data_IF_183184934780
#
_entry.id   IF_183184934780
#
_cell.length_a   1.000
_cell.length_b   1.000
_cell.length_c   1.000
_cell.angle_alpha   90.00
_cell.angle_beta   90.00
_cell.angle_gamma   90.00
#
_symmetry.space_group_name_H-M   'P 1'
#
loop_
_entity.id
_entity.type
_entity.pdbx_description
1 polymer ?
#
# COMPACT_ATOMS: atom_id res chain seq x y z
N UNK A 1 23.51 -6.57 5.32
CA UNK A 1 22.29 -6.50 5.19
C UNK A 1 21.64 -6.36 3.72
N UNK A 2 20.95 -7.45 3.08
CA UNK A 2 20.21 -7.52 2.36
C UNK A 2 18.93 -7.22 2.20
N UNK A 3 18.36 -6.25 0.90
CA UNK A 3 17.28 -5.88 0.49
C UNK A 3 16.39 -6.27 -0.53
N UNK A 4 14.99 -6.47 -0.42
CA UNK A 4 13.77 -6.52 -1.12
C UNK A 4 12.58 -6.18 -1.11
N UNK A 5 12.45 -5.42 -2.50
CA UNK A 5 11.04 -4.77 -2.67
C UNK A 5 10.41 -5.77 -3.43
N UNK A 6 9.26 -6.20 -2.73
CA UNK A 6 7.75 -7.12 -3.52
C UNK A 6 6.75 -6.41 -3.40
N UNK A 7 5.87 -6.09 -4.40
CA UNK A 7 4.81 -5.23 -4.61
C UNK A 7 4.03 -6.36 -5.36
N UNK A 8 2.61 -6.19 -5.16
CA UNK A 8 1.45 -6.67 -5.63
C UNK A 8 0.39 -5.31 -5.89
N UNK A 9 0.81 -5.03 -7.51
CA UNK A 9 0.04 -3.81 -8.06
C UNK A 9 -0.94 -4.14 -8.83
N UNK A 10 -1.99 -4.30 -9.02
CA UNK A 10 -2.92 -4.39 -9.89
C UNK A 10 -3.15 -2.94 -10.59
N UNK A 11 -3.57 -1.77 -9.73
CA UNK A 11 -3.50 -0.73 -10.11
C UNK A 11 -1.92 -0.12 -10.74
N UNK A 12 -1.32 -0.79 -10.39
CA UNK A 12 -0.06 0.12 -11.20
C UNK A 12 0.81 1.62 -10.44
N UNK A 13 -0.25 1.53 -8.92
CA UNK A 13 0.68 2.51 -8.05
C UNK A 13 2.04 2.22 -7.32
N UNK A 14 1.75 0.74 -6.60
CA UNK A 14 2.23 -0.12 -6.01
C UNK A 14 4.03 -0.09 -6.54
N UNK A 15 3.59 -0.39 -7.96
CA UNK A 15 5.17 -0.80 -8.85
C UNK A 15 5.66 0.49 -8.56
N UNK A 16 4.57 1.57 -9.28
CA UNK A 16 5.49 3.09 -9.28
C UNK A 16 6.53 3.41 -8.00
N UNK A 17 6.05 3.07 -6.85
CA UNK A 17 6.49 3.13 -5.59
C UNK A 17 7.58 2.29 -5.23
N UNK A 18 7.39 1.33 -5.44
CA UNK A 18 8.61 0.41 -5.08
C UNK A 18 9.74 1.19 -5.81
N UNK A 19 10.06 1.09 -7.73
CA UNK A 19 10.64 2.15 -7.99
C UNK A 19 10.92 2.88 -7.13
N UNK A 20 10.09 3.80 -6.77
CA UNK A 20 11.29 5.37 -6.21
C UNK A 20 11.70 4.47 -4.98
N UNK A 21 11.42 3.72 -4.11
CA UNK A 21 12.15 3.05 -3.09
C UNK A 21 13.25 2.39 -3.24
N UNK A 22 13.43 2.07 -4.72
CA UNK A 22 14.77 1.10 -5.47
C UNK A 22 15.88 2.02 -5.32
N UNK A 23 15.41 3.18 -5.68
CA UNK A 23 16.90 4.27 -5.81
C UNK A 23 17.45 4.95 -4.47
N UNK A 24 16.74 4.82 -3.71
CA UNK A 24 17.27 5.03 -1.87
C UNK A 24 18.18 3.57 -1.10
N UNK A 25 17.88 2.69 -1.85
CA UNK A 25 18.53 1.21 -1.67
C UNK A 25 19.78 0.73 -2.29
N UNK A 26 20.39 -0.02 -1.89
CA UNK A 26 21.52 -0.75 -2.35
C UNK A 26 21.17 -1.23 -3.66
N UNK A 27 22.45 -1.24 -4.58
CA UNK A 27 22.34 -1.40 -6.26
C UNK A 27 21.96 -3.07 -6.15
N UNK A 28 22.47 -3.46 -5.31
CA UNK A 28 22.30 -4.90 -5.36
C UNK A 28 20.15 -5.41 -5.03
N UNK A 29 20.23 -4.59 -4.50
CA UNK A 29 18.47 -4.70 -4.01
C UNK A 29 17.14 -5.33 -5.18
N UNK A 30 17.01 -6.55 -4.34
CA UNK A 30 16.19 -7.24 -5.47
C UNK A 30 14.79 -6.67 -5.42
N UNK A 31 13.97 -6.59 -6.36
CA UNK A 31 12.90 -5.79 -7.07
C UNK A 31 11.96 -6.64 -7.44
N UNK A 32 10.69 -7.28 -7.11
CA UNK A 32 9.97 -8.20 -8.08
C UNK A 32 8.14 -8.16 -7.65
N UNK A 33 7.34 -8.27 -8.42
CA UNK A 33 5.88 -8.75 -8.37
C UNK A 33 5.70 -9.96 -7.27
N UNK A 34 5.17 -9.76 -6.73
CA UNK A 34 4.37 -10.87 -5.98
C UNK A 34 3.44 -11.82 -6.99
N UNK A 35 4.76 -13.00 -6.94
CA UNK A 35 3.84 -14.25 -7.23
C UNK A 35 3.88 -15.59 -6.26
N UNK A 36 3.31 -16.24 -6.87
CA UNK A 36 3.47 -17.87 -6.66
C UNK A 36 4.88 -18.08 -5.76
N UNK A 37 5.64 -18.11 -6.74
CA UNK A 37 6.87 -18.60 -5.78
C UNK A 37 7.94 -17.62 -5.69
N UNK A 38 7.28 -16.21 -5.00
CA UNK A 38 8.08 -14.98 -4.24
C UNK A 38 8.49 -15.59 -3.29
N UNK A 39 9.84 -15.26 -2.67
CA UNK A 39 10.05 -16.11 -1.19
C UNK A 39 10.83 -14.54 -0.76
N UNK A 40 10.47 -14.84 0.35
CA UNK A 40 11.76 -13.60 1.09
C UNK A 40 13.07 -13.80 2.15
N UNK A 41 13.92 -13.77 0.61
CA UNK A 41 15.13 -13.77 0.89
C UNK A 41 15.85 -13.00 0.87
N UNK A 42 15.70 -11.92 1.57
CA UNK A 42 16.26 -11.00 2.35
C UNK A 42 16.44 -10.80 3.61
N UNK A 43 17.00 -9.70 4.26
CA UNK A 43 17.28 -9.22 5.48
C UNK A 43 16.16 -8.86 5.95
N UNK A 44 16.25 -7.16 5.13
CA UNK A 44 14.84 -6.52 5.25
C UNK A 44 13.77 -6.44 3.91
N UNK A 45 12.52 -6.37 4.22
CA UNK A 45 11.43 -6.89 2.98
C UNK A 45 10.45 -5.59 3.55
N UNK A 46 10.98 -4.96 2.11
CA UNK A 46 9.75 -3.85 1.68
C UNK A 46 8.58 -4.52 1.04
N UNK A 47 7.35 -4.45 1.56
CA UNK A 47 6.15 -5.01 0.84
C UNK A 47 5.18 -3.65 0.38
N UNK A 48 4.83 -3.66 -0.44
CA UNK A 48 4.18 -2.73 -1.58
C UNK A 48 2.78 -3.40 -1.80
N UNK A 49 1.86 -2.76 -1.91
CA UNK A 49 0.19 -3.32 -2.08
C UNK A 49 -0.79 -1.96 -2.60
N UNK A 50 -1.34 -2.39 -3.78
CA UNK A 50 -2.49 -1.62 -4.04
C UNK A 50 -3.85 -2.09 -3.08
N UNK A 51 -4.52 -1.43 -2.29
CA UNK A 51 -5.66 -1.90 -2.02
C UNK A 51 -7.04 -1.11 -2.49
N UNK A 52 -7.77 -1.97 -2.72
CA UNK A 52 -9.14 -1.58 -3.65
C UNK A 52 -9.65 -1.24 -2.29
N UNK A 53 -11.17 -1.20 -2.63
CA UNK A 53 -11.88 -0.45 -1.72
C UNK A 53 -12.64 -1.89 -0.51
N UNK A 54 -13.19 -2.77 -1.70
CA UNK A 54 -13.08 -4.17 -0.96
C UNK A 54 -12.09 -4.80 -0.15
N UNK A 55 -10.69 -4.34 0.02
CA UNK A 55 -9.68 -5.31 0.59
C UNK A 55 -9.55 -3.79 1.94
N UNK A 56 -10.11 -3.33 2.13
CA UNK A 56 -10.17 -2.29 3.69
C UNK A 56 -10.66 -3.38 4.53
N UNK A 57 -11.25 -3.95 4.46
CA UNK A 57 -12.41 -5.30 5.42
C UNK A 57 -11.32 -6.58 5.47
N UNK A 58 -10.78 -7.10 4.73
CA UNK A 58 -9.98 -8.21 4.57
C UNK A 58 -8.63 -7.72 3.09
N UNK A 59 -7.68 -8.28 3.98
CA UNK A 59 -6.02 -8.47 2.79
C UNK A 59 -6.33 -9.15 1.50
N UNK A 60 -6.45 -9.22 0.82
CA UNK A 60 -5.93 -10.13 -0.09
C UNK A 60 -5.20 -11.26 0.06
N UNK A 61 -5.35 -12.65 0.03
CA UNK A 61 -5.20 -13.84 0.71
C UNK A 61 -3.30 -13.51 0.21
N UNK A 62 -2.57 -13.60 -0.97
CA UNK A 62 -1.56 -13.14 -1.50
C UNK A 62 -0.71 -12.58 -0.41
N UNK A 63 -0.95 -11.24 0.08
CA UNK A 63 -1.15 -10.52 0.60
C UNK A 63 -0.48 -11.08 1.53
N UNK A 64 -1.69 -11.28 2.75
CA UNK A 64 -1.68 -12.39 3.83
C UNK A 64 -0.79 -13.06 4.21
N UNK A 65 -0.52 -14.35 2.88
CA UNK A 65 -0.09 -15.60 3.05
C UNK A 65 1.87 -15.14 2.92
N UNK A 66 1.73 -14.17 2.23
CA UNK A 66 3.44 -13.43 2.25
C UNK A 66 3.96 -12.82 3.20
N UNK A 67 3.25 -11.85 3.71
CA UNK A 67 3.55 -11.37 5.27
C UNK A 67 3.49 -12.11 6.36
N UNK A 68 2.79 -13.56 6.20
CA UNK A 68 3.13 -14.39 7.32
C UNK A 68 4.49 -15.08 7.40
N UNK A 69 5.03 -15.00 6.14
CA UNK A 69 6.14 -15.67 6.00
C UNK A 69 7.55 -15.17 6.17
N UNK A 70 6.98 -13.44 6.41
CA UNK A 70 8.27 -12.77 7.10
C UNK A 70 8.84 -12.74 8.33
N UNK A 71 8.81 -14.03 8.86
CA UNK A 71 9.34 -14.14 10.57
C UNK A 71 10.58 -14.21 10.43
N UNK A 72 11.19 -13.35 11.37
CA UNK A 72 12.50 -12.78 11.81
C UNK A 72 13.38 -12.09 10.91
N UNK A 73 12.06 -11.26 10.28
CA UNK A 73 12.62 -10.23 8.94
C UNK A 73 12.37 -8.92 9.26
N UNK A 74 13.16 -7.70 8.87
CA UNK A 74 12.87 -6.74 9.31
C UNK A 74 12.04 -5.92 8.34
N UNK A 75 10.80 -5.73 8.62
CA UNK A 75 9.45 -5.29 7.51
C UNK A 75 9.26 -3.83 7.50
N UNK A 76 9.41 -3.20 6.21
CA UNK A 76 8.82 -2.16 6.00
C UNK A 76 7.83 -2.26 4.91
N UNK A 77 6.38 -1.60 5.40
CA UNK A 77 5.42 -1.86 4.20
C UNK A 77 5.06 -0.50 3.70
N UNK A 78 4.40 -0.40 2.48
CA UNK A 78 3.56 0.65 2.29
C UNK A 78 2.37 0.54 1.50
N UNK A 79 1.50 1.08 1.35
CA UNK A 79 0.33 0.59 0.17
C UNK A 79 -0.74 1.91 -0.21
N UNK A 80 -1.48 1.69 -1.33
CA UNK A 80 -1.96 2.85 -1.84
C UNK A 80 -3.12 2.59 -1.59
N UNK A 81 -4.14 3.47 -1.16
CA UNK A 81 -5.73 3.07 -0.83
C UNK A 81 -6.50 4.49 -1.69
N UNK A 82 -7.69 3.75 -1.89
CA UNK A 82 -8.42 4.83 -2.70
C UNK A 82 -9.78 5.92 -1.85
N UNK A 83 -8.60 6.61 -0.75
CA UNK A 83 -8.92 7.12 0.01
C UNK A 83 -8.00 8.30 0.57
N UNK A 84 -8.24 9.42 1.18
CA UNK A 84 -7.38 10.32 1.81
C UNK A 84 -6.78 9.19 3.16
N UNK A 85 -5.68 9.51 3.23
CA UNK A 85 -4.78 8.63 4.28
C UNK A 85 -5.22 9.53 6.31
N UNK A 86 -5.43 10.35 5.86
CA UNK A 86 -5.95 11.11 7.18
C UNK A 86 -7.53 10.34 7.96
N UNK A 87 -8.45 9.69 6.80
CA UNK A 87 -9.69 8.33 7.21
C UNK A 87 -9.60 7.96 8.31
N UNK A 88 -10.40 7.55 8.70
CA UNK A 88 -10.75 6.23 10.05
C UNK A 88 -10.36 5.42 9.31
N UNK A 89 -10.54 4.91 8.13
CA UNK A 89 -10.09 3.99 7.31
C UNK A 89 -8.77 3.48 7.52
N UNK A 90 -7.91 4.37 7.19
CA UNK A 90 -6.80 4.23 7.40
C UNK A 90 -6.44 3.32 8.69
N UNK A 91 -6.66 3.59 10.02
CA UNK A 91 -6.33 2.80 11.42
C UNK A 91 -6.98 1.51 11.01
N UNK A 92 -8.11 1.34 10.28
CA UNK A 92 -8.48 -0.09 10.11
C UNK A 92 -7.64 -1.06 9.25
N UNK A 93 -6.78 -0.53 8.37
CA UNK A 93 -5.53 -1.04 7.23
C UNK A 93 -4.79 -1.22 8.39
N UNK A 94 -4.04 -0.34 8.95
CA UNK A 94 -3.10 -0.59 10.02
C UNK A 94 -3.23 -1.90 10.57
N UNK A 95 -4.55 -1.74 11.34
CA UNK A 95 -4.69 -3.13 12.28
C UNK A 95 -5.04 -4.35 11.38
N UNK A 96 -5.71 -4.18 10.07
CA UNK A 96 -5.67 -5.14 9.37
C UNK A 96 -4.39 -5.91 8.94
N UNK A 97 -2.92 -4.64 8.52
CA UNK A 97 -1.61 -4.98 8.16
C UNK A 97 -0.92 -5.93 9.00
N UNK A 98 -1.17 -5.26 10.29
CA UNK A 98 -0.40 -5.56 11.47
C UNK A 98 -1.24 -7.10 11.74
N UNK A 99 -1.92 -7.28 11.89
CA UNK A 99 -2.95 -8.76 12.67
C UNK A 99 -2.54 -9.84 11.48
N UNK A 100 -1.71 -9.54 10.39
CA UNK A 100 -1.16 -10.74 9.39
C UNK A 100 0.21 -10.81 9.59
N UNK A 101 0.94 -9.91 10.28
CA UNK A 101 2.26 -9.71 10.38
C UNK A 101 2.60 -11.04 11.67
N UNK A 102 4.02 -11.72 11.38
CA UNK A 102 4.09 -13.11 12.76
C UNK A 102 5.16 -11.64 13.63
N UNK A 103 5.03 -12.27 14.39
CA UNK A 103 4.93 -11.68 15.88
C UNK A 103 6.65 -11.75 16.24
N UNK A 104 7.32 -12.41 15.33
CA UNK A 104 8.76 -12.22 15.54
C UNK A 104 9.72 -11.03 14.18
N UNK A 105 8.95 -10.60 13.65
CA UNK A 105 9.39 -9.68 12.60
C UNK A 105 10.03 -8.48 13.50
N UNK A 106 10.73 -8.01 13.16
CA UNK A 106 10.97 -6.41 13.63
C UNK A 106 10.82 -5.56 12.01
N UNK A 107 8.99 -5.12 12.62
CA UNK A 107 8.11 -4.30 12.08
C UNK A 107 8.73 -2.28 12.17
N UNK A 108 8.81 -2.41 11.10
CA UNK A 108 9.36 -0.85 10.83
C UNK A 108 8.57 0.62 10.46
N UNK A 109 6.70 0.00 9.88
CA UNK A 109 5.93 0.45 10.03
C UNK A 109 5.35 0.47 8.79
N UNK A 110 4.44 1.12 8.27
CA UNK A 110 3.32 1.07 7.29
C UNK A 110 3.26 2.39 6.71
N UNK A 111 3.11 2.85 5.41
CA UNK A 111 3.56 4.39 4.82
C UNK A 111 2.13 3.71 3.98
N UNK A 112 0.67 4.22 4.50
CA UNK A 112 -0.49 5.21 3.38
C UNK A 112 -0.21 6.23 2.65
N UNK A 113 -0.17 5.91 0.89
CA UNK A 113 -0.36 6.93 0.08
C UNK A 113 -1.95 6.74 -0.53
N UNK A 114 -2.70 7.81 -0.55
CA UNK A 114 -3.75 8.39 -1.36
C UNK A 114 -3.71 7.73 -2.60
N UNK A 115 -4.45 7.17 -3.22
CA UNK A 115 -4.15 6.33 -4.94
C UNK A 115 -5.75 6.90 -5.17
N UNK A 116 -5.83 7.27 -6.63
CA UNK A 116 -6.82 7.47 -7.78
C UNK A 116 -8.05 5.98 -8.03
N UNK A 117 -8.48 6.20 -7.67
CA UNK A 117 -9.57 4.87 -8.19
C UNK A 117 -9.63 4.74 -9.40
N UNK A 118 -9.78 3.68 -10.37
CA UNK A 118 -9.74 3.58 -12.09
C UNK A 118 -10.92 4.71 -12.07
N UNK A 119 -10.95 5.28 -13.33
CA UNK A 119 -12.50 5.83 -13.99
C UNK A 119 -13.73 5.12 -13.99
N UNK A 120 -13.61 4.29 -14.42
CA UNK A 120 -14.82 3.13 -14.78
C UNK A 120 -15.73 3.24 -13.32
N UNK A 121 -14.66 3.01 -11.95
CA UNK A 121 -15.37 2.81 -10.98
C UNK A 121 -16.30 3.80 -10.09
N UNK A 122 -15.29 5.36 -10.39
CA UNK A 122 -15.86 6.88 -9.86
C UNK A 122 -17.06 6.87 -10.53
N UNK A 123 -17.24 6.70 -12.31
CA UNK A 123 -18.12 6.97 -12.62
C UNK A 123 -19.57 6.20 -12.68
N UNK A 124 -19.15 4.75 -12.23
CA UNK A 124 -20.53 3.57 -11.63
C UNK A 124 -20.84 4.74 -10.23
N UNK A 125 -19.85 4.77 -9.29
CA UNK A 125 -20.68 5.55 -8.29
C UNK A 125 -21.48 7.27 -8.72
N UNK A 126 -20.93 7.95 -9.51
CA UNK A 126 -21.34 9.00 -10.00
C UNK A 126 -22.98 8.71 -10.68
N UNK A 127 -23.11 7.87 -11.19
CA UNK A 127 -24.21 7.00 -11.92
C UNK A 127 -24.90 6.34 -11.29
N UNK A 128 -24.45 5.70 -9.63
CA UNK A 128 -25.69 5.50 -8.63
C UNK A 128 -25.76 7.06 -7.72
N UNK A 129 -25.29 7.98 -8.06
CA UNK A 129 -25.98 9.00 -6.71
C UNK A 129 -26.76 9.49 -7.51
N UNK A 130 -26.39 10.05 -9.34
CA UNK A 130 -27.54 10.34 -10.09
C UNK A 130 -28.98 9.71 -9.96
N UNK A 131 -28.68 8.62 -10.19
CA UNK A 131 -30.38 7.29 -9.97
C UNK A 131 -30.94 7.40 -8.79
N UNK A 132 -29.76 7.74 -7.83
CA UNK A 132 -30.42 7.70 -6.19
C UNK A 132 -29.77 8.62 -5.64
N UNK A 133 -30.20 10.00 -5.54
CA UNK A 133 -29.62 11.25 -4.95
C UNK A 133 -29.02 10.63 -2.83
N UNK A 134 -30.14 10.07 -2.32
CA UNK A 134 -30.36 9.95 -1.11
C UNK A 134 -29.31 8.53 -0.69
N UNK A 135 -28.63 8.21 -1.54
CA UNK A 135 -27.59 6.67 -1.21
C UNK A 135 -26.32 7.38 -0.33
N UNK A 136 -26.30 7.61 0.53
CA UNK A 136 -24.82 8.42 1.46
C UNK A 136 -24.17 7.51 1.28
N UNK A 137 -24.10 6.13 0.59
CA UNK A 137 -22.79 5.46 0.64
C UNK A 137 -22.47 5.96 -0.07
N UNK A 138 -23.27 5.84 -1.60
CA UNK A 138 -22.81 5.99 -2.72
C UNK A 138 -21.81 7.35 -2.53
N UNK A 139 -22.34 8.44 -2.41
CA UNK A 139 -21.82 9.68 -1.83
C UNK A 139 -20.70 9.61 -1.30
N UNK A 140 -20.40 9.12 -0.29
CA UNK A 140 -19.40 9.32 0.65
C UNK A 140 -17.96 8.25 -0.43
N UNK A 141 -18.07 7.41 -0.88
CA UNK A 141 -17.27 6.76 -1.92
C UNK A 141 -17.00 7.70 -3.16
N UNK A 142 -17.83 8.19 -3.72
CA UNK A 142 -17.74 8.99 -4.32
C UNK A 142 -16.80 10.20 -4.42
N UNK A 143 -17.29 10.67 -3.39
CA UNK A 143 -16.45 11.76 -2.29
C UNK A 143 -14.99 11.53 -1.99
N UNK A 144 -14.60 10.68 -1.95
CA UNK A 144 -13.27 9.74 -1.31
C UNK A 144 -12.44 9.62 -2.73
N UNK A 145 -13.33 9.12 -3.46
CA UNK A 145 -12.81 8.82 -4.91
C UNK A 145 -12.36 9.97 -5.84
N UNK A 146 -12.78 11.23 -5.33
CA UNK A 146 -12.49 12.56 -6.10
C UNK A 146 -11.38 12.95 -5.27
N UNK A 147 -11.55 13.02 -3.61
CA UNK A 147 -10.60 13.43 -2.96
C UNK A 147 -9.25 13.20 -3.32
N UNK A 148 -8.81 11.39 -3.51
CA UNK A 148 -7.76 10.71 -4.54
C UNK A 148 -7.20 11.25 -5.72
N UNK A 149 -8.09 11.51 -6.37
CA UNK A 149 -7.98 12.11 -7.53
C UNK A 149 -6.90 12.83 -7.87
N UNK A 150 -5.70 12.26 -9.17
CA UNK A 150 -4.20 12.79 -8.89
C UNK A 150 -3.31 12.12 -8.07
N UNK A 151 -3.84 11.17 -7.16
CA UNK A 151 -2.76 10.79 -6.39
C UNK A 151 -2.29 9.16 -6.42
N UNK A 152 -1.20 9.02 -6.11
CA UNK A 152 0.06 9.12 -5.53
C UNK A 152 0.87 10.34 -6.36
N UNK A 153 0.88 11.38 -5.82
CA UNK A 153 1.37 12.84 -6.50
C UNK A 153 2.73 12.63 -6.55
N UNK A 154 3.77 14.03 -6.49
CA UNK A 154 4.92 13.91 -6.22
C UNK A 154 5.59 14.50 -4.37
N UNK A 155 4.47 14.87 -3.65
CA UNK A 155 4.33 15.18 -2.13
C UNK A 155 3.97 13.52 -1.66
N UNK A 156 2.88 12.84 -1.97
CA UNK A 156 2.91 11.46 -1.87
C UNK A 156 4.18 10.67 -1.68
N UNK A 157 4.63 10.56 -2.74
CA UNK A 157 6.08 9.83 -3.12
C UNK A 157 7.34 11.22 -2.01
N UNK A 158 7.26 11.94 -2.08
CA UNK A 158 8.66 12.34 -1.37
C UNK A 158 8.52 12.11 0.49
N UNK A 159 6.87 12.16 0.85
CA UNK A 159 6.48 11.48 2.10
C UNK A 159 6.73 10.42 2.22
N UNK A 160 6.80 9.01 1.44
CA UNK A 160 6.99 7.83 1.20
C UNK A 160 8.48 7.66 1.57
N UNK A 161 9.21 8.81 0.25
CA UNK A 161 10.81 8.44 1.04
C UNK A 161 11.35 8.86 1.99
N UNK A 162 10.91 10.05 2.80
CA UNK A 162 11.44 10.47 3.77
C UNK A 162 11.13 9.22 5.02
N UNK A 163 9.51 9.33 4.66
CA UNK A 163 9.30 7.83 5.89
C UNK A 163 10.01 6.55 5.95
N UNK A 164 10.76 6.40 4.63
CA UNK A 164 11.53 4.83 4.66
C UNK A 164 12.88 4.73 4.82
N UNK A 165 13.89 6.06 4.86
CA UNK A 165 14.92 6.83 4.89
C UNK A 165 14.95 6.92 6.86
N UNK A 166 13.33 7.37 7.02
CA UNK A 166 13.69 7.58 8.92
C UNK A 166 13.62 6.21 9.83
N UNK A 167 12.59 4.89 9.29
CA UNK A 167 12.15 4.03 9.84
C UNK A 167 13.69 3.06 9.66
N UNK A 168 14.23 3.27 8.38
CA UNK A 168 15.10 2.20 7.99
C UNK A 168 16.29 2.76 7.81
N UNK A 169 16.74 3.56 8.36
CA UNK A 169 17.74 4.39 9.13
C UNK A 169 18.83 4.42 8.15
N UNK A 170 18.36 4.79 6.43
CA UNK A 170 19.28 5.04 5.36
C UNK A 170 20.31 6.10 5.18
N UNK A 171 19.89 7.21 5.96
CA UNK A 171 20.61 8.50 6.55
C UNK A 171 21.68 8.59 7.42
N UNK A 172 23.24 7.70 6.36
CA UNK A 172 23.95 7.75 7.89
C UNK A 172 25.04 7.36 6.82
#
# INVERSE_FOLDING_TARGET
MTYQITYFSPNGHAEKLAALLRELLPPDTRVEALGKQTQAGADVQLVGFDLKMVDLHTLPLNIVTYLKGLDGKTVFLFATVPFRTDDVLSRQVHKNVTAALPAQCDYRGLHLCPAQSPDMLVEGFRNVVQRNPSNIRAKHWLERCEQAQGHPDEADSQALCRFARHVLKLDT
#
